data_IF_725338271263
#
_entry.id   IF_725338271263
#
_cell.length_a   1.000
_cell.length_b   1.000
_cell.length_c   1.000
_cell.angle_alpha   90.00
_cell.angle_beta   90.00
_cell.angle_gamma   90.00
#
_symmetry.space_group_name_H-M   'P 1'
#
loop_
_entity.id
_entity.type
_entity.pdbx_description
1 polymer ?
#
# COMPACT_ATOMS: atom_id res chain seq x y z
N UNK A 1 -34.76 53.48 34.36
CA UNK A 1 -34.66 52.14 34.23
C UNK A 1 -33.75 52.10 33.43
N UNK A 2 -32.53 51.72 34.84
CA UNK A 2 -31.06 51.40 34.72
C UNK A 2 -31.05 49.73 34.71
N UNK A 3 -30.39 49.36 34.04
CA UNK A 3 -29.73 47.83 33.88
C UNK A 3 -28.20 47.78 34.51
N UNK A 4 -28.04 47.01 35.78
CA UNK A 4 -26.77 46.77 35.86
C UNK A 4 -25.99 45.60 35.56
N UNK A 5 -24.64 45.82 35.73
CA UNK A 5 -23.86 44.67 34.99
C UNK A 5 -23.20 43.15 35.20
N UNK A 6 -22.10 43.10 35.11
CA UNK A 6 -21.97 41.67 34.84
C UNK A 6 -21.47 41.35 36.43
N UNK A 7 -21.33 39.56 36.52
CA UNK A 7 -20.63 39.61 37.28
C UNK A 7 -20.00 37.96 37.04
N UNK A 8 -18.50 37.77 36.88
CA UNK A 8 -17.72 37.12 36.40
C UNK A 8 -18.08 35.08 37.14
N UNK A 9 -17.70 34.75 36.18
CA UNK A 9 -18.06 32.65 36.59
C UNK A 9 -16.12 32.11 36.40
N UNK A 10 -15.55 32.02 37.26
CA UNK A 10 -14.54 31.40 37.57
C UNK A 10 -14.55 30.25 37.45
N UNK A 11 -13.31 29.58 36.03
CA UNK A 11 -13.23 28.31 36.42
C UNK A 11 -11.89 28.23 36.30
N UNK A 12 -11.27 27.76 37.33
CA UNK A 12 -10.23 27.22 37.50
C UNK A 12 -9.45 26.25 36.51
N UNK A 13 -7.78 27.02 35.68
CA UNK A 13 -7.12 26.51 34.95
C UNK A 13 -6.31 25.55 35.59
N UNK A 14 -6.44 24.03 35.38
CA UNK A 14 -6.01 22.81 35.34
C UNK A 14 -5.80 22.43 33.86
N UNK A 15 -4.49 23.03 33.44
CA UNK A 15 -3.84 22.41 32.32
C UNK A 15 -3.20 21.33 32.76
N UNK A 16 -4.22 20.24 32.00
CA UNK A 16 -3.85 18.75 31.59
C UNK A 16 -2.25 18.76 30.56
N UNK A 17 -1.20 18.37 30.83
CA UNK A 17 -0.26 18.26 29.61
C UNK A 17 -0.66 17.75 28.31
N UNK A 18 -0.35 18.25 27.56
CA UNK A 18 -0.96 17.69 25.77
C UNK A 18 0.16 16.55 25.89
N UNK A 19 -0.40 15.64 25.15
CA UNK A 19 -0.01 14.48 24.69
C UNK A 19 1.39 14.79 24.09
N UNK A 20 3.09 14.00 24.30
CA UNK A 20 3.87 14.20 23.92
C UNK A 20 3.98 13.62 22.53
N UNK A 21 3.98 14.66 21.19
CA UNK A 21 4.03 14.02 19.97
C UNK A 21 5.20 13.07 20.01
N UNK A 22 5.90 12.38 20.04
CA UNK A 22 6.77 11.61 19.62
C UNK A 22 7.19 11.74 18.50
N UNK A 23 7.75 13.00 17.65
CA UNK A 23 8.13 13.39 16.62
C UNK A 23 9.02 12.13 16.31
N UNK A 24 8.61 11.10 15.84
CA UNK A 24 9.31 10.34 14.78
C UNK A 24 10.52 10.96 13.79
N UNK A 25 11.66 10.64 14.40
CA UNK A 25 12.91 10.60 13.43
C UNK A 25 13.09 10.58 12.07
N UNK A 26 11.83 11.21 11.09
CA UNK A 26 11.86 11.07 10.13
C UNK A 26 12.91 12.00 9.21
N UNK A 27 13.31 12.64 9.79
CA UNK A 27 14.81 14.19 9.14
C UNK A 27 16.04 12.87 9.13
N UNK A 28 16.22 11.98 10.41
CA UNK A 28 17.23 11.04 10.40
C UNK A 28 17.24 9.87 9.32
N UNK A 29 16.28 9.46 8.81
CA UNK A 29 15.99 8.07 8.11
C UNK A 29 16.55 8.74 7.02
N UNK A 30 16.19 10.27 6.36
CA UNK A 30 16.03 10.40 5.24
C UNK A 30 17.28 10.93 4.67
N UNK A 31 18.35 11.53 5.40
CA UNK A 31 19.73 12.05 5.15
C UNK A 31 20.51 10.05 5.61
N UNK A 32 19.63 8.96 6.30
CA UNK A 32 20.59 7.71 6.44
C UNK A 32 20.62 7.40 4.75
N UNK A 33 19.30 7.56 4.23
CA UNK A 33 19.16 7.42 2.86
C UNK A 33 19.82 7.57 2.06
N UNK A 34 19.70 9.16 2.15
CA UNK A 34 20.48 9.80 0.99
C UNK A 34 21.55 9.95 0.75
N UNK A 35 22.10 9.17 1.90
CA UNK A 35 24.07 9.01 1.93
C UNK A 35 23.91 7.55 1.47
N UNK A 36 22.72 6.71 1.86
CA UNK A 36 23.54 5.17 1.00
C UNK A 36 22.82 5.57 -0.19
N UNK A 37 22.61 6.43 -0.73
CA UNK A 37 21.75 6.12 -2.29
C UNK A 37 23.10 6.94 -3.05
N UNK A 38 23.62 8.27 -2.13
CA UNK A 38 24.55 8.67 -2.93
C UNK A 38 26.23 7.71 -2.88
N UNK A 39 26.49 6.91 -1.99
CA UNK A 39 27.61 6.33 -1.84
C UNK A 39 26.94 4.63 -2.69
N UNK A 40 26.14 4.33 -2.64
CA UNK A 40 25.83 3.26 -3.54
C UNK A 40 25.87 3.01 -5.21
N UNK A 41 24.88 3.91 -5.35
CA UNK A 41 24.78 4.42 -6.74
C UNK A 41 25.93 5.40 -7.12
N UNK A 42 26.89 4.75 -7.85
CA UNK A 42 27.74 5.95 -9.21
C UNK A 42 26.82 5.96 -9.90
N UNK A 43 25.66 7.55 -9.52
CA UNK A 43 24.54 8.31 -10.41
C UNK A 43 25.69 8.33 -11.75
N UNK A 44 25.53 7.82 -12.92
CA UNK A 44 26.48 8.33 -13.71
C UNK A 44 26.34 9.82 -14.15
N UNK A 45 27.40 10.83 -14.55
CA UNK A 45 27.65 11.93 -14.47
C UNK A 45 26.35 12.32 -15.47
N UNK A 46 25.61 12.84 -15.06
CA UNK A 46 24.80 14.18 -15.54
C UNK A 46 24.38 13.82 -16.87
N UNK A 47 24.44 12.64 -17.54
CA UNK A 47 23.80 12.92 -19.25
C UNK A 47 22.53 13.04 -18.74
N UNK A 48 21.42 13.89 -18.84
CA UNK A 48 20.57 14.06 -18.43
C UNK A 48 19.39 12.70 -18.95
N UNK A 49 18.85 12.11 -17.82
CA UNK A 49 17.97 10.88 -18.37
C UNK A 49 16.86 11.23 -19.60
N UNK A 50 16.99 11.06 -19.94
CA UNK A 50 15.98 11.05 -21.41
C UNK A 50 14.31 11.53 -20.66
N UNK A 51 14.06 12.69 -21.07
CA UNK A 51 12.84 12.94 -20.99
C UNK A 51 11.53 11.70 -21.07
N UNK A 52 10.30 11.70 -20.30
CA UNK A 52 9.77 10.26 -21.05
C UNK A 52 9.02 10.87 -22.54
N UNK A 53 9.33 12.15 -22.96
CA UNK A 53 8.75 12.21 -24.31
C UNK A 53 9.68 11.87 -25.42
N UNK A 54 11.04 11.93 -24.94
CA UNK A 54 12.29 11.34 -25.87
C UNK A 54 12.35 10.06 -25.72
N UNK A 55 12.42 9.57 -24.52
CA UNK A 55 12.64 8.05 -24.60
C UNK A 55 11.25 7.20 -25.05
N UNK A 56 10.21 7.87 -25.75
CA UNK A 56 9.00 7.34 -26.40
C UNK A 56 9.12 6.98 -27.98
N UNK A 57 9.96 8.30 -28.21
CA UNK A 57 10.21 8.79 -29.30
C UNK A 57 11.23 7.70 -30.16
N UNK A 58 12.28 7.57 -28.90
CA UNK A 58 13.80 6.93 -29.28
C UNK A 58 13.03 5.07 -29.22
N UNK A 59 11.82 4.54 -28.81
CA UNK A 59 11.25 3.20 -27.97
C UNK A 59 12.50 2.79 -27.07
N UNK A 60 12.99 3.55 -26.32
CA UNK A 60 13.56 3.43 -24.85
C UNK A 60 12.83 3.31 -23.76
N UNK A 61 11.45 3.39 -24.01
CA UNK A 61 10.42 3.66 -23.06
C UNK A 61 9.94 2.80 -21.87
N UNK A 62 10.22 2.92 -20.71
CA UNK A 62 10.06 2.36 -19.13
C UNK A 62 8.89 2.74 -18.51
N UNK A 63 8.07 1.23 -18.57
CA UNK A 63 6.81 1.83 -17.61
C UNK A 63 6.72 0.95 -16.40
N UNK A 64 6.69 1.69 -15.38
CA UNK A 64 6.24 0.61 -14.18
C UNK A 64 4.44 0.35 -13.98
N UNK A 65 3.93 -0.63 -14.05
CA UNK A 65 2.99 -1.23 -13.88
C UNK A 65 2.31 -1.79 -12.60
N UNK A 66 2.01 -0.76 -11.72
CA UNK A 66 1.00 -1.21 -10.90
C UNK A 66 -0.24 -1.73 -10.84
N UNK A 67 -0.27 -1.22 -12.24
CA UNK A 67 -2.37 -1.75 -12.57
C UNK A 67 -3.53 -0.88 -12.04
N UNK A 68 -4.57 -1.46 -12.39
CA UNK A 68 -5.90 -0.75 -12.36
C UNK A 68 -6.32 -0.92 -10.62
N UNK A 69 -6.26 -2.39 -10.47
CA UNK A 69 -6.19 -2.93 -9.47
C UNK A 69 -5.76 -3.13 -7.90
N UNK A 70 -4.37 -2.69 -7.87
CA UNK A 70 -3.43 -2.68 -7.14
C UNK A 70 -3.52 -1.53 -6.46
N UNK A 71 -4.20 -1.57 -4.99
CA UNK A 71 -4.62 -0.29 -4.30
C UNK A 71 -3.51 -0.12 -2.92
N UNK A 72 -2.84 -1.11 -2.70
CA UNK A 72 -1.93 -0.50 -1.24
C UNK A 72 -0.90 0.36 -1.71
N UNK A 73 -1.61 1.30 -0.77
CA UNK A 73 -1.03 2.69 -0.97
C UNK A 73 0.37 2.82 -0.77
N UNK A 74 0.96 2.06 0.60
CA UNK A 74 1.94 1.94 0.97
C UNK A 74 3.09 1.83 0.03
N UNK A 75 2.43 0.09 -0.41
CA UNK A 75 3.76 -0.64 -1.45
C UNK A 75 3.72 0.66 -3.15
N UNK A 76 2.72 0.93 -3.67
CA UNK A 76 3.12 1.96 -4.24
C UNK A 76 3.62 3.15 -4.17
N UNK A 77 3.96 3.95 -3.29
CA UNK A 77 4.77 4.90 -2.87
C UNK A 77 6.39 4.90 -3.12
N UNK A 78 6.41 3.61 -2.59
CA UNK A 78 7.97 3.02 -1.86
C UNK A 78 7.99 2.46 -3.82
N UNK A 79 7.21 1.62 -4.59
CA UNK A 79 7.61 1.52 -6.05
C UNK A 79 7.72 2.70 -6.31
N UNK A 80 7.07 3.65 -6.50
CA UNK A 80 7.21 4.93 -7.60
C UNK A 80 8.66 5.72 -6.89
N UNK A 81 9.05 5.81 -5.73
CA UNK A 81 10.24 6.16 -4.93
C UNK A 81 11.47 5.57 -5.80
N UNK A 82 11.19 3.77 -5.72
CA UNK A 82 12.33 3.27 -6.21
C UNK A 82 12.41 3.22 -7.83
N UNK A 83 11.60 3.49 -8.47
CA UNK A 83 11.61 2.81 -9.61
C UNK A 83 11.64 4.65 -10.26
N UNK A 84 11.63 5.87 -9.88
CA UNK A 84 11.58 7.18 -9.82
C UNK A 84 12.87 7.46 -10.33
N UNK A 85 13.55 7.02 -8.93
CA UNK A 85 15.35 6.70 -8.68
C UNK A 85 15.81 6.31 -10.02
N UNK A 86 15.63 4.65 -10.16
CA UNK A 86 15.93 4.09 -11.30
C UNK A 86 15.62 4.80 -12.67
N UNK A 87 15.43 6.10 -12.66
CA UNK A 87 14.96 7.05 -13.84
C UNK A 87 13.17 6.27 -14.79
N UNK A 88 12.36 5.37 -14.35
CA UNK A 88 11.36 5.10 -15.18
C UNK A 88 10.43 6.12 -15.97
N UNK A 89 9.87 6.32 -17.12
CA UNK A 89 9.57 7.14 -17.85
C UNK A 89 7.98 7.49 -17.57
N UNK A 90 7.04 6.54 -16.86
CA UNK A 90 5.90 6.60 -16.26
C UNK A 90 5.63 5.79 -15.06
N UNK A 91 4.75 5.57 -14.14
CA UNK A 91 4.09 5.03 -13.18
C UNK A 91 2.53 4.80 -13.85
N UNK A 92 2.38 3.68 -13.70
CA UNK A 92 1.07 3.61 -13.72
C UNK A 92 0.36 2.87 -12.54
N UNK A 93 -0.94 3.31 -12.17
CA UNK A 93 -1.42 2.93 -10.58
C UNK A 93 -3.34 2.96 -11.29
N UNK A 94 -3.85 2.32 -10.15
CA UNK A 94 -5.50 2.19 -10.16
C UNK A 94 -6.41 4.01 -10.03
N UNK A 95 -7.00 4.32 -10.45
CA UNK A 95 -7.60 5.56 -10.62
C UNK A 95 -8.35 5.60 -8.67
N UNK A 96 -7.89 4.93 -7.78
CA UNK A 96 -8.15 5.86 -6.46
C UNK A 96 -7.06 6.37 -6.24
N UNK A 97 -8.16 7.77 -5.45
CA UNK A 97 -7.42 8.79 -4.67
C UNK A 97 -6.29 8.69 -3.77
N UNK A 98 -5.86 8.21 -2.90
CA UNK A 98 -5.17 7.27 -1.87
C UNK A 98 -3.64 7.26 -2.81
N UNK A 99 -4.18 6.15 -3.38
CA UNK A 99 -2.99 5.44 -4.76
C UNK A 99 -2.41 6.37 -5.78
N UNK A 100 -3.53 7.28 -5.95
CA UNK A 100 -2.45 8.61 -7.18
C UNK A 100 -1.94 9.28 -6.32
N UNK A 101 -2.27 9.62 -4.89
CA UNK A 101 -1.69 10.32 -4.04
C UNK A 101 0.07 9.86 -3.22
N UNK A 102 -0.09 8.54 -3.58
CA UNK A 102 1.02 7.83 -3.15
C UNK A 102 1.69 7.51 -4.21
N UNK A 103 1.30 7.49 -5.18
CA UNK A 103 2.46 7.74 -6.75
C UNK A 103 2.59 9.05 -6.47
N UNK A 104 2.66 10.06 -5.94
CA UNK A 104 2.68 11.41 -6.99
C UNK A 104 4.18 11.86 -5.13
N UNK A 105 3.24 11.12 -4.07
CA UNK A 105 4.70 11.53 -2.69
C UNK A 105 5.52 11.09 -3.18
N UNK A 106 5.90 9.28 -3.96
CA UNK A 106 6.76 9.05 -4.41
C UNK A 106 7.73 9.16 -5.07
N UNK A 107 6.90 10.20 -6.10
CA UNK A 107 7.97 10.75 -7.15
C UNK A 107 8.86 11.70 -6.46
N UNK A 108 7.92 13.09 -5.75
CA UNK A 108 8.51 13.86 -5.12
C UNK A 108 9.92 13.98 -3.75
N UNK A 109 9.67 12.39 -3.60
CA UNK A 109 10.31 11.60 -2.49
C UNK A 109 11.44 11.62 -3.56
N UNK A 110 11.39 10.79 -4.40
CA UNK A 110 12.51 10.77 -5.21
C UNK A 110 13.70 12.16 -5.74
N UNK A 111 12.50 12.92 -6.06
CA UNK A 111 13.06 13.76 -6.56
C UNK A 111 13.62 15.00 -5.43
N UNK A 112 13.60 14.33 -4.77
CA UNK A 112 14.09 15.25 -2.98
C UNK A 112 15.52 14.82 -2.83
N UNK A 113 15.59 13.24 -3.38
CA UNK A 113 16.72 12.55 -2.68
C UNK A 113 17.59 13.01 -4.12
N UNK A 114 17.38 12.38 -5.16
CA UNK A 114 18.68 12.90 -6.36
C UNK A 114 17.77 13.65 -7.89
N UNK A 115 18.72 14.12 -8.13
CA UNK A 115 18.33 14.67 -9.42
C UNK A 115 17.83 13.91 -10.93
N UNK A 116 17.02 13.61 -10.49
CA UNK A 116 16.20 12.92 -11.76
C UNK A 116 14.96 13.35 -11.93
N UNK A 117 14.60 12.96 -13.52
CA UNK A 117 12.98 13.51 -13.97
C UNK A 117 12.08 12.14 -13.37
N UNK A 118 10.75 13.73 -13.48
CA UNK A 118 9.46 13.36 -12.94
C UNK A 118 9.30 12.33 -13.81
N UNK A 119 8.19 11.46 -13.55
CA UNK A 119 8.23 10.52 -13.63
C UNK A 119 6.42 10.53 -14.39
N UNK A 120 5.98 10.50 -15.70
CA UNK A 120 4.49 10.36 -15.76
C UNK A 120 3.70 9.82 -15.07
N UNK A 121 2.34 9.97 -14.68
CA UNK A 121 1.90 9.20 -14.26
C UNK A 121 0.77 9.03 -14.71
N UNK A 122 0.38 7.55 -15.03
CA UNK A 122 -0.82 6.61 -15.73
C UNK A 122 -1.66 6.42 -14.59
N UNK A 123 -3.32 7.01 -14.94
CA UNK A 123 -4.38 6.49 -14.29
C UNK A 123 -4.76 5.39 -15.07
N UNK A 124 -5.14 4.24 -15.10
CA UNK A 124 -5.67 3.18 -15.10
C UNK A 124 -7.06 2.95 -14.76
N UNK A 125 -7.89 2.91 -15.02
CA UNK A 125 -9.50 3.19 -14.82
C UNK A 125 -10.31 1.54 -15.42
N UNK A 126 -10.84 0.49 -14.55
CA UNK A 126 -11.17 -0.37 -14.91
C UNK A 126 -12.50 -0.62 -15.87
N UNK A 127 -12.71 -1.55 -16.70
CA UNK A 127 -14.12 -1.74 -17.18
C UNK A 127 -14.80 -2.75 -16.47
N UNK A 128 -15.58 -2.32 -16.09
CA UNK A 128 -16.13 -2.94 -14.24
C UNK A 128 -16.81 -4.33 -14.37
N UNK A 129 -17.87 -4.13 -15.54
CA UNK A 129 -18.91 -5.49 -16.04
C UNK A 129 -18.65 -6.40 -16.54
N UNK A 130 -17.07 -6.49 -17.14
CA UNK A 130 -17.03 -7.60 -17.74
C UNK A 130 -15.10 -8.23 -17.91
N UNK A 131 -14.83 -7.42 -17.53
CA UNK A 131 -13.41 -7.28 -17.31
C UNK A 131 -13.47 -8.51 -16.60
N UNK A 132 -12.96 -10.01 -17.18
CA UNK A 132 -12.09 -11.37 -16.14
C UNK A 132 -11.12 -11.00 -15.74
N UNK A 133 -10.19 -10.04 -15.77
CA UNK A 133 -8.75 -9.51 -15.48
C UNK A 133 -9.11 -9.21 -13.93
N UNK A 134 -10.02 -8.15 -13.18
CA UNK A 134 -9.66 -7.44 -12.11
C UNK A 134 -10.65 -7.96 -11.04
N UNK A 135 -10.96 -9.72 -11.52
CA UNK A 135 -11.31 -10.55 -10.33
C UNK A 135 -10.80 -10.62 -8.80
N UNK A 136 -10.89 -9.95 -7.97
CA UNK A 136 -9.68 -9.89 -6.46
C UNK A 136 -10.72 -11.41 -6.05
N UNK A 137 -9.90 -12.17 -5.22
CA UNK A 137 -10.19 -13.21 -4.81
C UNK A 137 -11.22 -12.97 -3.06
N UNK A 138 -11.87 -13.82 -3.20
CA UNK A 138 -12.34 -14.01 -1.40
C UNK A 138 -12.86 -15.42 -0.92
N UNK A 139 -12.54 -15.36 -0.18
CA UNK A 139 -12.90 -16.55 0.58
C UNK A 139 -13.40 -16.47 2.51
N UNK A 140 -14.18 -16.84 3.00
CA UNK A 140 -14.13 -17.30 4.12
C UNK A 140 -13.50 -17.56 5.29
N UNK A 141 -12.31 -17.30 6.36
CA UNK A 141 -11.68 -17.49 7.13
C UNK A 141 -11.78 -18.58 7.72
N UNK A 142 -13.59 -18.65 7.72
CA UNK A 142 -13.75 -19.73 9.23
C UNK A 142 -14.06 -21.41 7.96
N UNK A 143 -14.41 -21.38 6.87
CA UNK A 143 -14.23 -22.11 6.07
C UNK A 143 -13.44 -23.12 5.58
N UNK A 144 -11.86 -22.84 5.97
CA UNK A 144 -10.75 -22.92 5.37
C UNK A 144 -10.48 -23.48 6.63
N UNK A 145 -10.20 -25.38 6.20
CA UNK A 145 -10.09 -26.18 7.07
C UNK A 145 -8.38 -26.18 7.76
N UNK A 146 -8.84 -26.39 9.19
CA UNK A 146 -7.37 -26.24 10.36
C UNK A 146 -6.10 -27.10 9.67
N UNK A 147 -6.17 -28.14 9.04
CA UNK A 147 -4.93 -28.82 8.19
C UNK A 147 -4.98 -28.47 7.13
N UNK A 148 -5.26 -27.66 6.36
CA UNK A 148 -5.09 -26.91 5.39
C UNK A 148 -3.70 -26.68 5.01
N UNK A 149 -2.83 -27.06 3.68
CA UNK A 149 -1.40 -26.84 3.77
C UNK A 149 -1.24 -25.44 3.16
N UNK A 150 -2.29 -24.27 2.62
CA UNK A 150 -2.26 -22.86 2.51
C UNK A 150 -1.70 -22.87 1.15
N UNK A 151 -1.61 -23.96 -0.25
CA UNK A 151 -1.03 -23.18 -1.17
C UNK A 151 -1.27 -21.59 -1.86
N UNK A 152 -2.90 -21.09 -1.21
CA UNK A 152 -2.98 -19.96 -1.87
C UNK A 152 -2.36 -18.63 -1.25
N UNK A 153 -1.96 -19.16 -0.53
CA UNK A 153 -1.10 -17.98 0.17
C UNK A 153 0.39 -17.94 -0.24
N UNK A 154 1.14 -19.03 -0.57
CA UNK A 154 2.37 -18.72 -1.04
C UNK A 154 2.70 -19.07 -2.60
N UNK A 155 1.30 -19.01 -3.35
CA UNK A 155 1.16 -19.14 -4.53
C UNK A 155 0.86 -17.25 -5.00
N UNK A 156 0.46 -16.60 -3.71
CA UNK A 156 -0.06 -15.08 -4.02
C UNK A 156 1.22 -14.44 -3.99
N UNK A 157 1.42 -13.85 -5.22
CA UNK A 157 2.49 -12.81 -5.82
C UNK A 157 2.58 -11.18 -5.20
N UNK A 158 1.42 -11.01 -4.76
CA UNK A 158 1.01 -9.95 -3.51
C UNK A 158 1.04 -10.00 -2.38
N UNK A 159 1.38 -11.73 -2.21
CA UNK A 159 1.00 -11.70 -0.30
C UNK A 159 -0.05 -11.09 0.32
N UNK A 160 -1.09 -11.33 -0.71
CA UNK A 160 -2.58 -10.64 -0.22
C UNK A 160 -3.38 -11.83 0.25
N UNK A 161 -2.67 -12.92 0.63
CA UNK A 161 -3.45 -13.88 1.60
C UNK A 161 -3.11 -14.21 2.49
N UNK A 162 -3.48 -13.45 4.46
CA UNK A 162 -2.67 -13.81 5.44
C UNK A 162 -4.11 -14.44 6.12
N UNK A 163 -3.25 -16.09 6.96
CA UNK A 163 -4.40 -16.68 7.67
C UNK A 163 -3.64 -16.78 8.65
N UNK A 164 -4.04 -16.56 10.15
CA UNK A 164 -3.20 -16.38 11.02
C UNK A 164 -4.26 -16.93 12.29
N UNK A 165 -3.42 -18.49 13.26
CA UNK A 165 -4.12 -18.93 14.18
C UNK A 165 -3.94 -18.02 15.06
N UNK A 166 -5.30 -17.68 15.73
CA UNK A 166 -5.37 -17.27 17.38
C UNK A 166 -5.59 -18.31 18.41
N UNK A 167 -5.34 -18.07 19.28
CA UNK A 167 -5.62 -19.32 20.48
C UNK A 167 -6.48 -17.96 20.93
N UNK A 168 -7.72 -18.87 21.46
CA UNK A 168 -8.79 -18.47 22.22
C UNK A 168 -8.29 -18.37 23.71
N UNK A 169 -7.78 -17.31 24.14
CA UNK A 169 -7.78 -17.63 25.59
C UNK A 169 -9.01 -17.36 26.54
N UNK A 170 -9.48 -18.62 26.44
CA UNK A 170 -10.75 -18.76 27.59
C UNK A 170 -10.40 -19.17 28.56
N UNK A 171 -10.88 -18.15 29.78
CA UNK A 171 -10.31 -18.81 31.07
C UNK A 171 -11.43 -19.51 31.99
N UNK A 172 -11.63 -20.63 31.03
CA UNK A 172 -12.59 -21.35 32.02
C UNK A 172 -11.86 -23.21 31.91
N UNK A 173 -11.51 -24.14 32.53
CA UNK A 173 -10.94 -24.90 32.41
C UNK A 173 -12.48 -26.44 31.95
N UNK A 174 -12.16 -26.35 30.58
CA UNK A 174 -12.59 -27.39 29.94
C UNK A 174 -12.02 -27.94 28.76
N UNK A 175 -11.32 -28.62 28.35
CA UNK A 175 -10.27 -29.03 27.10
C UNK A 175 -11.35 -29.22 25.94
N UNK A 176 -11.31 -28.00 25.18
CA UNK A 176 -11.27 -27.93 23.62
C UNK A 176 -10.50 -26.55 23.54
N UNK A 177 -9.61 -26.83 22.90
CA UNK A 177 -8.64 -25.81 22.03
C UNK A 177 -9.08 -25.40 20.87
N UNK A 178 -9.69 -25.02 20.28
CA UNK A 178 -10.48 -24.88 19.42
C UNK A 178 -9.94 -23.31 18.68
N UNK A 179 -8.65 -23.15 18.12
CA UNK A 179 -7.87 -22.41 17.55
C UNK A 179 -8.71 -21.88 16.44
N UNK A 180 -8.86 -20.28 16.24
CA UNK A 180 -9.86 -19.78 15.24
C UNK A 180 -8.93 -19.11 14.25
N UNK A 181 -9.29 -19.48 13.18
CA UNK A 181 -8.32 -18.83 12.24
C UNK A 181 -8.98 -17.57 11.39
N UNK A 182 -8.02 -16.37 12.20
CA UNK A 182 -8.65 -15.13 11.54
C UNK A 182 -7.53 -14.62 10.35
N UNK A 183 -7.58 -14.10 9.55
CA UNK A 183 -7.73 -12.91 8.34
C UNK A 183 -8.66 -13.22 7.37
N UNK A 184 -7.68 -13.85 6.16
CA UNK A 184 -8.49 -13.64 4.65
C UNK A 184 -7.69 -12.66 3.57
N UNK A 185 -8.22 -12.75 2.45
CA UNK A 185 -7.86 -11.76 2.00
C UNK A 185 -7.52 -10.39 2.12
N UNK A 186 -6.08 -9.63 1.89
CA UNK A 186 -5.76 -8.01 1.83
C UNK A 186 -6.46 -7.68 0.56
N UNK A 187 -7.57 -7.09 0.84
CA UNK A 187 -8.03 -6.02 -0.99
C UNK A 187 -7.42 -5.05 -1.26
N UNK A 188 -6.65 -4.64 -0.81
CA UNK A 188 -6.28 -3.80 -1.38
C UNK A 188 -4.45 -4.09 -2.42
N UNK A 189 -4.24 -5.36 -2.00
CA UNK A 189 -2.87 -6.20 -2.46
C UNK A 189 -3.31 -6.86 -3.31
N UNK A 190 -4.31 -7.49 -3.44
CA UNK A 190 -5.14 -8.51 -3.92
C UNK A 190 -4.93 -7.60 -5.93
N UNK A 191 -4.24 -7.83 -6.75
CA UNK A 191 -4.93 -7.53 -7.89
C UNK A 191 -5.36 -8.22 -9.12
N UNK A 192 -6.05 -9.43 -8.53
CA UNK A 192 -6.88 -10.18 -9.04
C UNK A 192 -6.56 -10.89 -10.15
N UNK A 193 -5.24 -11.43 -10.21
CA UNK A 193 -4.12 -12.28 -10.48
C UNK A 193 -5.22 -14.05 -10.96
N UNK A 194 -5.61 -14.19 -9.95
CA UNK A 194 -6.41 -15.78 -10.05
C UNK A 194 -5.74 -17.29 -9.63
N UNK A 195 -4.21 -17.19 -9.24
CA UNK A 195 -3.51 -17.98 -9.28
C UNK A 195 -3.97 -18.85 -7.95
N UNK A 196 -4.26 -18.01 -7.00
CA UNK A 196 -5.36 -18.87 -5.70
C UNK A 196 -6.39 -19.77 -6.12
N UNK A 197 -7.00 -19.75 -7.03
CA UNK A 197 -7.98 -20.35 -7.37
C UNK A 197 -7.87 -21.67 -7.62
N UNK A 198 -7.06 -21.96 -8.59
CA UNK A 198 -6.68 -23.72 -8.95
C UNK A 198 -5.94 -24.13 -8.21
N UNK A 199 -5.13 -23.91 -7.31
CA UNK A 199 -4.15 -24.23 -6.37
C UNK A 199 -5.34 -24.45 -4.81
N UNK A 200 -6.46 -24.18 -4.50
CA UNK A 200 -7.15 -24.37 -3.30
C UNK A 200 -8.19 -25.83 -3.52
N UNK A 201 -6.94 -26.65 -2.40
CA UNK A 201 -7.68 -28.48 -2.55
C UNK A 201 -9.12 -28.44 -2.10
N UNK A 202 -9.67 -26.93 -1.52
CA UNK A 202 -11.32 -27.44 -1.29
C UNK A 202 -12.18 -26.44 -1.91
N UNK A 203 -11.28 -26.02 -2.68
CA UNK A 203 -12.40 -25.11 -4.10
C UNK A 203 -13.34 -23.96 -3.17
N UNK A 204 -12.70 -23.29 -2.22
CA UNK A 204 -13.29 -22.48 -0.99
C UNK A 204 -12.98 -20.99 -1.57
N UNK A 205 -12.29 -20.20 -2.75
CA UNK A 205 -11.86 -19.02 -3.51
C UNK A 205 -12.73 -18.93 -4.41
N UNK A 206 -13.91 -17.97 -4.42
CA UNK A 206 -14.42 -17.23 -5.71
C UNK A 206 -13.89 -15.85 -5.53
N UNK A 207 -13.93 -15.37 -6.81
CA UNK A 207 -13.59 -13.97 -7.28
C UNK A 207 -14.89 -13.15 -7.02
N UNK A 208 -14.88 -11.50 -7.02
CA UNK A 208 -15.78 -10.83 -6.77
C UNK A 208 -15.45 -9.36 -8.05
N UNK A 209 -16.06 -8.67 -8.93
CA UNK A 209 -15.82 -7.50 -9.04
C UNK A 209 -16.04 -6.56 -8.31
N UNK A 210 -14.72 -5.36 -7.71
CA UNK A 210 -15.03 -3.84 -7.69
C UNK A 210 -16.17 -3.34 -7.70
N UNK A 211 -17.13 -3.22 -7.30
CA UNK A 211 -18.12 -1.99 -7.50
C UNK A 211 -17.92 -0.73 -7.37
#
# INVERSE_FOLDING_TARGET
MLLPTASSFDLGSSSLPAPSLLHSDADGHLRTIKTLVHSTIKIPPTFALPSPILSLRLGNWVKLICGASFEDAADVRNLSLVYTLAGVDCIDCAADAPVVNAVNEGIEAAMSIAMVKRSWVMISVNDDEEDLHFRKAEFDPEDCPSDCPRPCEKVCPATAISLQWVLQEDDTEQNNRLGQLKGGVITERCYGCGRCFSVCPYDRISGYYLF
#
